data_IF_229359103503
#
_entry.id   IF_229359103503
#
_cell.length_a   1.000
_cell.length_b   1.000
_cell.length_c   1.000
_cell.angle_alpha   90.00
_cell.angle_beta   90.00
_cell.angle_gamma   90.00
#
_symmetry.space_group_name_H-M   'P 1'
#
loop_
_entity.id
_entity.type
_entity.pdbx_description
1 polymer ?
#
# COMPACT_ATOMS: atom_id res chain seq x y z
N UNK A 1 -16.03 -7.69 13.83
CA UNK A 1 -15.44 -7.64 12.76
C UNK A 1 -16.03 -6.34 12.15
N UNK A 2 -14.92 -5.79 11.72
CA UNK A 2 -15.36 -4.29 11.12
C UNK A 2 -14.75 -4.87 9.83
N UNK A 3 -15.92 -4.15 8.55
CA UNK A 3 -15.17 -3.85 6.89
C UNK A 3 -14.21 -3.11 7.15
N UNK A 4 -13.18 -2.96 6.38
CA UNK A 4 -12.33 -2.65 5.48
C UNK A 4 -12.01 -2.87 3.84
N UNK A 5 -12.03 -1.69 3.21
CA UNK A 5 -12.08 -1.76 2.13
C UNK A 5 -10.61 -1.17 1.58
N UNK A 6 -9.88 -2.02 0.88
CA UNK A 6 -8.68 -1.26 0.25
C UNK A 6 -8.46 -1.90 -1.24
N UNK A 7 -8.34 -0.56 -1.59
CA UNK A 7 -8.00 -0.30 -3.36
C UNK A 7 -9.57 -1.35 -4.07
N UNK A 8 -10.64 -1.02 -2.92
CA UNK A 8 -12.18 -1.54 -3.22
C UNK A 8 -11.97 -3.23 -3.22
N UNK A 9 -11.16 -3.71 -2.72
CA UNK A 9 -11.04 -4.62 -2.24
C UNK A 9 -11.41 -4.96 -0.75
N UNK A 10 -13.05 -5.36 -0.71
CA UNK A 10 -13.47 -5.49 0.98
C UNK A 10 -12.89 -6.72 1.49
N UNK A 11 -12.49 -6.57 3.04
CA UNK A 11 -11.61 -7.47 3.46
C UNK A 11 -12.70 -7.21 5.36
N UNK A 12 -12.40 -8.47 5.89
CA UNK A 12 -12.62 -8.44 7.01
C UNK A 12 -11.63 -7.51 8.04
N UNK A 13 -11.71 -6.57 9.04
CA UNK A 13 -10.38 -6.46 10.00
C UNK A 13 -11.09 -7.10 11.35
N UNK A 14 -9.87 -7.44 12.39
CA UNK A 14 -9.98 -7.76 13.81
C UNK A 14 -9.62 -6.15 14.50
N UNK A 15 -10.37 -6.22 15.72
CA UNK A 15 -10.07 -5.25 16.54
C UNK A 15 -8.98 -5.02 16.73
N UNK A 16 -8.38 -3.76 16.87
CA UNK A 16 -7.14 -3.51 16.96
C UNK A 16 -5.93 -4.17 15.67
N UNK A 17 -6.18 -4.82 14.34
CA UNK A 17 -5.47 -5.39 13.93
C UNK A 17 -5.07 -3.63 12.66
N UNK A 18 -3.74 -4.00 12.35
CA UNK A 18 -3.24 -2.57 11.78
C UNK A 18 -3.79 -3.01 10.36
N UNK A 19 -4.17 -1.40 9.81
CA UNK A 19 -4.58 -1.79 7.69
C UNK A 19 -3.47 -2.74 7.29
N UNK A 20 -2.16 -2.44 7.46
CA UNK A 20 -0.91 -3.53 6.56
C UNK A 20 -1.64 -4.81 7.17
N UNK A 21 -1.73 -4.90 8.69
CA UNK A 21 -1.86 -6.64 8.60
C UNK A 21 -2.99 -6.74 7.95
N UNK A 22 -4.54 -6.49 7.61
CA UNK A 22 -5.45 -6.73 7.16
C UNK A 22 -5.11 -6.64 5.46
N UNK A 23 -4.09 -6.10 5.11
CA UNK A 23 -3.93 -6.08 3.35
C UNK A 23 -3.03 -7.45 3.20
N UNK A 24 -2.05 -7.33 4.02
CA UNK A 24 -1.00 -8.75 4.28
C UNK A 24 -1.72 -9.67 4.12
N UNK A 25 -2.79 -10.16 5.16
CA UNK A 25 -3.11 -11.62 5.17
C UNK A 25 -4.42 -11.62 4.29
N UNK A 26 -5.02 -10.54 3.28
CA UNK A 26 -5.25 -10.78 2.21
C UNK A 26 -4.86 -10.75 0.69
N UNK A 27 -3.77 -10.23 0.49
CA UNK A 27 -2.40 -10.17 -0.39
C UNK A 27 -3.12 -8.83 -1.65
N UNK A 28 -4.32 -8.00 -0.68
CA UNK A 28 -4.06 -6.76 -0.92
C UNK A 28 -2.65 -6.00 -1.11
N UNK A 29 -2.63 -4.89 -2.07
CA UNK A 29 -1.59 -4.42 -2.32
C UNK A 29 -1.38 -3.41 -1.70
N UNK A 30 -0.15 -3.20 -0.24
CA UNK A 30 0.40 -2.27 0.12
C UNK A 30 1.64 -2.07 0.28
N UNK A 31 2.67 -1.08 0.26
CA UNK A 31 4.28 -1.26 0.60
C UNK A 31 4.26 -1.15 1.95
N UNK A 32 5.73 -1.99 2.41
CA UNK A 32 6.19 -2.89 3.76
C UNK A 32 7.72 -2.62 3.63
N UNK A 33 8.21 -2.26 3.23
CA UNK A 33 9.86 -2.29 3.63
C UNK A 33 10.66 -2.00 4.65
N UNK A 34 9.96 -1.53 5.78
CA UNK A 34 10.34 -1.68 7.17
C UNK A 34 9.69 -2.70 8.01
N UNK A 35 9.00 -3.59 7.37
CA UNK A 35 7.88 -4.77 7.84
C UNK A 35 7.36 -3.64 9.35
N UNK A 36 6.42 -2.40 9.06
CA UNK A 36 5.72 -1.83 9.76
C UNK A 36 6.10 -1.09 10.72
N UNK A 37 7.48 -1.32 11.15
CA UNK A 37 8.32 -0.25 12.30
C UNK A 37 8.23 1.16 12.15
N UNK A 38 7.18 1.94 11.07
CA UNK A 38 7.29 3.00 11.32
C UNK A 38 8.49 3.87 11.07
N UNK A 39 9.11 3.38 10.21
CA UNK A 39 10.51 4.19 9.51
C UNK A 39 10.26 4.34 8.05
N UNK A 40 9.57 4.08 7.40
CA UNK A 40 9.11 4.30 5.85
C UNK A 40 7.75 4.63 5.47
N UNK A 41 7.74 5.42 4.62
CA UNK A 41 6.39 5.68 4.09
C UNK A 41 5.74 4.87 3.17
N UNK A 42 6.42 3.77 2.86
CA UNK A 42 5.91 2.94 1.76
C UNK A 42 4.25 2.23 2.13
N UNK A 43 4.05 1.98 2.89
CA UNK A 43 2.80 1.96 3.69
C UNK A 43 1.88 2.84 3.48
N UNK A 44 2.42 3.79 2.82
CA UNK A 44 1.29 5.45 2.85
C UNK A 44 -0.05 4.86 2.58
N UNK A 45 -1.23 5.58 3.28
CA UNK A 45 -2.56 4.95 2.34
C UNK A 45 -3.45 6.66 3.01
N UNK A 46 -4.49 6.20 1.79
CA UNK A 46 -5.26 7.80 2.10
C UNK A 46 -6.81 7.31 2.50
N UNK A 47 -6.59 7.63 3.64
CA UNK A 47 -8.24 7.05 4.25
C UNK A 47 -9.28 8.09 3.55
N UNK A 48 -10.08 7.38 2.89
CA UNK A 48 -11.48 8.63 2.59
C UNK A 48 -12.72 8.17 3.04
N UNK A 49 -12.70 6.79 4.23
CA UNK A 49 -14.28 7.12 4.88
C UNK A 49 -13.20 6.32 6.02
N UNK A 50 -14.04 6.40 7.24
CA UNK A 50 -13.64 5.82 8.54
C UNK A 50 -12.57 6.14 9.31
N UNK A 51 -12.51 7.06 9.06
CA UNK A 51 -11.32 7.68 10.32
C UNK A 51 -11.21 7.58 11.46
N UNK A 52 -12.69 7.88 12.16
CA UNK A 52 -13.11 8.09 13.35
C UNK A 52 -12.85 6.65 13.71
N UNK A 53 -12.95 5.62 12.94
CA UNK A 53 -12.61 4.15 13.33
C UNK A 53 -11.30 3.43 13.39
N UNK A 54 -10.08 4.33 13.23
CA UNK A 54 -8.78 4.28 13.19
C UNK A 54 -8.16 4.86 14.44
N UNK A 55 -7.44 4.23 15.33
CA UNK A 55 -6.08 4.81 16.03
C UNK A 55 -5.79 6.13 15.51
N UNK A 56 -5.87 7.14 16.26
CA UNK A 56 -5.33 9.01 16.30
C UNK A 56 -3.75 8.55 15.76
N UNK A 57 -3.28 9.56 15.03
CA UNK A 57 -1.89 9.76 14.50
C UNK A 57 -1.30 9.64 15.36
N UNK A 58 -0.29 8.83 15.61
CA UNK A 58 1.03 8.75 16.63
C UNK A 58 2.22 9.53 15.88
N UNK A 59 3.27 9.26 17.00
CA UNK A 59 4.25 10.11 16.65
C UNK A 59 5.23 10.16 15.25
N UNK A 60 5.29 8.49 15.13
CA UNK A 60 6.10 7.87 14.17
C UNK A 60 5.13 8.40 13.23
N UNK A 61 3.58 8.22 12.97
CA UNK A 61 3.19 9.23 11.62
C UNK A 61 3.45 10.63 11.49
N UNK A 62 3.85 11.39 12.71
CA UNK A 62 4.07 12.67 12.69
C UNK A 62 5.27 13.22 11.92
N UNK A 63 6.48 12.11 12.46
CA UNK A 63 7.77 12.08 12.48
C UNK A 63 7.77 12.20 10.15
N UNK A 64 6.40 11.41 10.03
CA UNK A 64 6.87 11.34 8.28
C UNK A 64 5.61 12.25 7.34
N UNK A 65 4.65 12.25 7.83
CA UNK A 65 3.43 13.02 7.34
C UNK A 65 3.14 14.78 8.29
N UNK A 66 3.81 15.55 7.06
CA UNK A 66 2.92 16.83 7.49
C UNK A 66 1.37 16.86 8.03
N UNK A 67 1.62 17.89 8.70
CA UNK A 67 0.05 18.24 9.48
C UNK A 67 -1.13 18.06 8.23
N UNK A 68 -0.69 18.70 7.23
CA UNK A 68 -1.74 18.92 5.79
C UNK A 68 -1.79 17.46 5.07
N UNK A 69 -0.88 16.52 5.04
CA UNK A 69 -1.24 15.10 4.82
C UNK A 69 -1.93 14.73 5.56
N UNK A 70 -1.88 15.08 7.11
CA UNK A 70 -2.66 14.00 8.39
C UNK A 70 -3.95 14.46 8.29
N UNK A 71 -4.51 16.18 7.79
CA UNK A 71 -6.01 16.31 7.45
C UNK A 71 -6.51 16.05 6.46
N UNK A 72 -5.84 15.53 4.95
CA UNK A 72 -6.11 15.46 3.96
C UNK A 72 -6.41 13.97 4.19
N UNK A 73 -6.20 12.72 5.29
CA UNK A 73 -6.27 11.93 5.15
C UNK A 73 -5.31 10.84 5.15
N UNK A 74 -4.02 11.25 4.92
CA UNK A 74 -3.11 10.41 4.50
C UNK A 74 -2.65 9.80 6.28
N UNK A 75 -2.30 9.09 6.03
CA UNK A 75 -1.85 7.85 7.18
C UNK A 75 -0.64 6.88 6.69
N UNK A 76 0.08 6.67 7.73
CA UNK A 76 0.76 5.24 7.69
C UNK A 76 0.00 4.07 7.65
N UNK A 77 0.03 3.03 7.25
CA UNK A 77 -1.23 2.29 7.15
C UNK A 77 -0.88 0.79 8.05
N UNK A 78 0.76 0.97 8.48
CA UNK A 78 1.49 -0.18 9.65
C UNK A 78 1.46 0.90 10.71
N UNK A 79 0.62 2.02 10.89
CA UNK A 79 0.35 2.36 12.65
C UNK A 79 -1.07 2.66 12.44
N UNK A 80 -1.68 2.63 11.82
CA UNK A 80 -3.30 3.01 11.62
C UNK A 80 -3.81 1.53 11.89
N UNK A 81 -4.17 1.73 13.40
CA UNK A 81 -5.09 -0.01 13.80
C UNK A 81 -6.50 0.43 13.65
N UNK A 82 -7.32 -0.39 13.79
CA UNK A 82 -9.29 -0.80 13.78
C UNK A 82 -9.19 -0.51 14.64
N UNK A 83 -10.02 0.51 15.42
CA UNK A 83 -10.57 0.93 16.88
C UNK A 83 -12.27 0.29 16.51
N UNK A 84 -13.23 1.28 15.49
CA UNK A 84 -14.18 1.51 15.86
C UNK A 84 -14.87 0.61 14.69
N UNK A 85 -16.56 0.11 14.97
CA UNK A 85 -16.89 -0.63 13.94
C UNK A 85 -17.38 -0.70 12.73
N UNK A 86 -17.09 0.79 12.34
CA UNK A 86 -17.76 1.52 11.23
C UNK A 86 -16.82 1.42 9.86
N UNK A 87 -17.62 1.13 9.27
CA UNK A 87 -16.98 0.67 7.63
C UNK A 87 -15.73 1.54 7.21
N UNK A 88 -14.24 1.29 7.19
CA UNK A 88 -13.03 2.01 7.08
C UNK A 88 -12.73 1.70 5.22
N UNK A 89 -13.03 3.10 4.15
CA UNK A 89 -12.26 2.58 3.35
C UNK A 89 -11.04 3.55 3.03
N UNK A 90 -9.54 2.66 2.13
CA UNK A 90 -8.40 3.35 2.17
C UNK A 90 -8.70 3.16 0.87
N UNK A 91 -7.33 3.96 0.02
CA UNK A 91 -6.59 3.92 -0.95
C UNK A 91 -5.03 4.02 -0.84
N UNK A 92 -4.28 3.17 -1.53
CA UNK A 92 -2.82 2.91 -1.38
C UNK A 92 -1.80 4.09 -2.55
N UNK A 93 -1.23 4.48 -1.83
CA UNK A 93 -0.50 5.93 -2.49
C UNK A 93 -0.05 5.26 -3.81
N UNK A 94 -0.14 4.21 -4.30
CA UNK A 94 0.43 3.16 -5.68
C UNK A 94 -1.04 3.18 -6.51
N UNK A 95 -1.97 2.69 -5.84
CA UNK A 95 -3.49 3.01 -6.53
C UNK A 95 -3.48 4.09 -6.81
N UNK A 96 -3.64 5.12 -5.72
CA UNK A 96 -4.32 6.54 -6.25
C UNK A 96 -3.45 7.28 -7.38
N UNK A 97 -2.10 7.31 -7.32
CA UNK A 97 -1.10 7.18 -8.80
C UNK A 97 -1.42 6.36 -9.95
N UNK A 98 -1.95 5.61 -9.84
CA UNK A 98 -2.06 4.73 -11.04
C UNK A 98 -3.28 5.22 -11.43
N UNK A 99 -4.67 5.66 -10.77
CA UNK A 99 -5.99 6.23 -10.96
C UNK A 99 -5.83 7.15 -11.37
N UNK A 100 -5.19 8.35 -10.83
CA UNK A 100 -4.56 10.16 -11.73
C UNK A 100 -4.05 9.46 -13.13
N UNK A 101 -2.76 8.81 -13.32
CA UNK A 101 -2.43 8.51 -14.67
C UNK A 101 -3.00 8.35 -15.59
N UNK A 102 -4.11 7.34 -14.90
CA UNK A 102 -4.70 6.55 -15.78
C UNK A 102 -6.43 7.47 -16.13
N UNK A 103 -6.42 8.80 -15.28
CA UNK A 103 -7.07 9.49 -15.90
C UNK A 103 -6.54 10.53 -16.93
N UNK A 104 -5.38 11.04 -16.94
CA UNK A 104 -4.68 11.75 -18.07
C UNK A 104 -5.04 10.97 -19.43
N UNK A 105 -4.91 9.53 -19.62
CA UNK A 105 -4.75 8.88 -20.51
C UNK A 105 -6.13 8.56 -21.07
N UNK A 106 -7.46 8.34 -20.20
CA UNK A 106 -8.53 8.35 -20.14
C UNK A 106 -9.59 8.85 -19.55
N UNK A 107 -9.77 10.06 -20.19
CA UNK A 107 -10.48 10.98 -18.77
C UNK A 107 -11.95 10.52 -18.51
N UNK A 108 -12.50 10.80 -17.57
CA UNK A 108 -13.76 10.07 -16.96
C UNK A 108 -14.76 10.94 -17.48
N UNK A 109 -16.00 10.22 -17.87
CA UNK A 109 -17.02 11.72 -18.48
C UNK A 109 -17.09 12.96 -17.62
N UNK A 110 -16.78 14.08 -18.07
CA UNK A 110 -16.81 15.69 -17.39
C UNK A 110 -15.44 15.99 -16.93
N UNK A 111 -14.86 15.58 -17.16
CA UNK A 111 -13.01 15.64 -17.06
C UNK A 111 -12.64 16.15 -18.30
N UNK A 112 -11.25 16.83 -18.12
CA UNK A 112 -10.22 17.31 -19.35
C UNK A 112 -9.17 16.76 -19.18
N UNK A 113 -8.75 16.32 -20.02
CA UNK A 113 -7.32 15.95 -20.28
C UNK A 113 -6.14 16.78 -18.91
N UNK A 114 -6.42 18.28 -19.28
CA UNK A 114 -5.47 19.04 -18.81
C UNK A 114 -5.85 19.45 -17.56
N UNK A 115 -7.00 19.03 -16.98
CA UNK A 115 -7.31 19.21 -15.46
C UNK A 115 -6.94 17.77 -15.06
N UNK A 116 -7.12 16.78 -15.35
CA UNK A 116 -6.49 15.88 -14.74
C UNK A 116 -4.99 15.41 -14.45
N UNK A 117 -4.19 15.93 -15.64
CA UNK A 117 -2.85 16.40 -16.00
C UNK A 117 -2.30 16.93 -14.66
N UNK A 118 -2.93 18.11 -14.11
CA UNK A 118 -2.86 19.34 -12.98
C UNK A 118 -2.99 18.44 -11.93
N UNK A 119 -3.58 17.73 -11.53
CA UNK A 119 -3.83 17.44 -10.37
C UNK A 119 -3.18 16.23 -9.85
N UNK A 120 -2.75 15.57 -11.17
CA UNK A 120 -1.33 14.43 -11.46
C UNK A 120 -0.30 15.00 -10.83
N UNK A 121 0.02 15.55 -11.64
CA UNK A 121 1.66 16.78 -11.74
C UNK A 121 1.22 17.72 -9.95
N UNK A 122 0.19 18.21 -9.34
CA UNK A 122 0.67 18.69 -8.61
C UNK A 122 0.85 17.58 -7.41
N UNK A 123 0.34 16.23 -7.61
CA UNK A 123 0.53 15.11 -6.54
C UNK A 123 2.08 14.61 -6.74
N UNK A 124 2.53 14.29 -7.76
CA UNK A 124 3.64 13.87 -8.42
C UNK A 124 4.67 14.90 -7.76
N UNK A 125 4.67 16.22 -7.74
CA UNK A 125 5.44 17.66 -6.99
C UNK A 125 5.28 17.17 -5.95
N UNK A 126 4.32 17.22 -5.15
CA UNK A 126 4.21 17.20 -3.61
C UNK A 126 4.71 16.08 -2.85
N UNK A 127 4.88 14.73 -4.02
CA UNK A 127 5.32 13.88 -3.41
C UNK A 127 7.24 13.99 -3.83
N UNK A 128 7.33 14.13 -4.69
CA UNK A 128 9.34 14.76 -4.71
C UNK A 128 9.52 15.12 -3.87
N UNK A 129 8.48 16.45 -3.31
CA UNK A 129 9.39 17.41 -2.24
C UNK A 129 9.37 16.81 -1.44
N UNK A 130 8.46 15.78 -0.93
CA UNK A 130 8.37 15.07 0.37
C UNK A 130 9.54 14.05 0.41
N UNK A 131 10.33 13.60 -0.92
CA UNK A 131 11.23 12.65 -0.85
C UNK A 131 12.49 13.21 -0.73
N UNK A 132 12.25 14.48 -1.94
CA UNK A 132 13.67 15.05 -2.00
C UNK A 132 14.50 15.73 -0.67
N UNK A 133 13.61 16.82 -0.44
CA UNK A 133 13.66 17.63 0.61
C UNK A 133 13.26 17.41 2.21
N UNK A 134 11.72 16.85 3.00
CA UNK A 134 11.39 16.18 3.76
C UNK A 134 12.16 14.73 4.32
N UNK A 135 12.63 14.18 3.66
CA UNK A 135 13.09 12.59 3.94
C UNK A 135 14.13 12.65 4.70
N UNK A 136 15.64 13.50 3.90
CA UNK A 136 16.45 13.51 4.74
C UNK A 136 16.54 14.00 6.25
N UNK A 137 15.60 14.97 6.58
CA UNK A 137 15.27 15.30 7.94
C UNK A 137 14.35 14.43 8.59
N UNK A 138 13.18 13.79 7.96
CA UNK A 138 12.44 13.31 9.11
C UNK A 138 13.38 11.70 9.03
N UNK A 139 14.54 11.12 8.06
CA UNK A 139 15.00 9.88 8.41
C UNK A 139 15.73 10.21 9.47
N UNK A 140 16.48 10.96 9.82
CA UNK A 140 17.32 11.83 10.96
C UNK A 140 16.33 11.67 12.18
N UNK A 141 15.10 12.67 11.70
CA UNK A 141 14.51 12.46 13.26
C UNK A 141 13.69 11.08 13.85
N UNK A 142 13.33 10.15 12.31
CA UNK A 142 13.19 8.87 12.60
C UNK A 142 14.36 7.99 13.35
N UNK A 143 15.53 7.84 13.07
CA UNK A 143 16.65 7.58 13.83
C UNK A 143 16.92 7.93 15.36
N UNK A 144 16.53 8.48 15.96
CA UNK A 144 16.63 9.53 17.28
C UNK A 144 15.54 9.66 17.62
N UNK A 145 14.49 8.98 16.99
CA UNK A 145 13.10 8.91 17.93
C UNK A 145 12.65 6.86 18.02
N UNK A 146 13.28 6.50 17.09
CA UNK A 146 13.26 4.57 16.80
C UNK A 146 14.29 4.01 17.77
N UNK A 147 15.62 4.72 17.49
CA UNK A 147 16.95 4.01 17.97
C UNK A 147 17.23 3.29 17.10
N UNK A 148 18.46 3.62 16.69
CA UNK A 148 19.18 3.08 15.64
C UNK A 148 19.36 1.44 15.68
N UNK A 149 19.82 0.66 16.61
CA UNK A 149 19.08 -0.39 17.22
C UNK A 149 17.98 -1.10 16.76
N UNK A 150 16.94 -0.40 16.94
CA UNK A 150 16.02 -1.16 15.80
C UNK A 150 15.68 -0.89 14.60
N UNK A 151 16.67 -0.18 14.01
CA UNK A 151 16.98 0.46 12.60
C UNK A 151 18.13 -0.96 11.97
N UNK A 152 18.92 -0.91 12.49
CA UNK A 152 19.91 -2.42 12.39
C UNK A 152 19.33 -3.47 12.68
N UNK A 153 18.32 -3.99 13.93
CA UNK A 153 17.73 -5.35 14.02
C UNK A 153 16.16 -5.12 13.68
N UNK A 154 16.36 -4.89 12.11
CA UNK A 154 14.62 -4.83 11.77
C UNK A 154 13.62 -6.25 13.10
N UNK A 155 14.05 -7.30 13.17
CA UNK A 155 13.29 -7.93 13.91
C UNK A 155 13.09 -7.39 15.42
N UNK A 156 11.51 -7.34 15.68
CA UNK A 156 11.39 -6.30 16.56
C UNK A 156 11.37 -7.59 17.91
N UNK A 157 11.14 -8.96 17.32
CA UNK A 157 10.99 -9.91 18.37
C UNK A 157 11.98 -10.72 17.77
N UNK A 158 12.98 -12.06 18.41
CA UNK A 158 13.18 -12.92 18.22
C UNK A 158 12.52 -14.42 18.01
N UNK A 159 11.16 -14.09 18.76
CA UNK A 159 10.50 -15.21 18.32
C UNK A 159 9.49 -14.99 16.79
N UNK A 160 9.56 -13.83 16.48
CA UNK A 160 8.99 -13.64 15.29
C UNK A 160 9.86 -13.78 13.94
N UNK A 161 10.74 -13.34 14.44
CA UNK A 161 12.15 -14.26 13.51
C UNK A 161 12.14 -15.42 13.40
N UNK A 162 11.95 -16.46 14.69
CA UNK A 162 12.09 -17.98 14.71
C UNK A 162 11.03 -18.77 13.82
N UNK A 163 9.55 -17.68 13.88
CA UNK A 163 8.18 -18.07 13.61
C UNK A 163 8.48 -17.47 11.96
N UNK A 164 9.27 -16.23 11.05
CA UNK A 164 9.27 -16.18 10.23
C UNK A 164 10.34 -17.14 9.63
N UNK A 165 11.07 -17.60 10.07
CA UNK A 165 12.23 -18.92 9.61
C UNK A 165 11.38 -20.20 9.39
N UNK A 166 10.60 -20.50 10.84
CA UNK A 166 9.72 -21.84 10.26
C UNK A 166 8.89 -21.71 8.84
N UNK A 167 8.25 -20.42 8.69
CA UNK A 167 7.43 -20.34 7.68
C UNK A 167 7.67 -20.15 6.24
N UNK A 168 9.01 -19.62 6.39
CA UNK A 168 9.64 -19.58 5.10
C UNK A 168 10.83 -21.27 4.93
N UNK A 169 10.77 -21.92 5.69
CA UNK A 169 11.07 -23.37 5.66
C UNK A 169 9.98 -24.27 5.12
N UNK A 170 8.74 -23.58 5.54
CA UNK A 170 7.73 -24.70 5.41
C UNK A 170 7.26 -24.09 3.58
N UNK A 171 7.32 -22.77 3.45
CA UNK A 171 7.20 -22.30 2.28
C UNK A 171 8.03 -22.89 1.13
N UNK A 172 9.41 -23.04 1.39
CA UNK A 172 10.51 -23.44 0.81
C UNK A 172 10.46 -24.83 0.27
N UNK A 173 9.98 -25.29 1.52
CA UNK A 173 9.71 -27.34 1.32
C UNK A 173 8.62 -27.38 -0.10
N UNK A 174 6.95 -26.72 0.69
CA UNK A 174 6.25 -26.57 0.06
C UNK A 174 6.62 -26.13 -1.71
N UNK A 175 7.36 -25.08 -1.96
CA UNK A 175 7.74 -24.52 -3.50
C UNK A 175 8.52 -25.55 -4.11
N UNK A 176 9.88 -26.35 -3.73
CA UNK A 176 10.32 -27.22 -4.04
C UNK A 176 9.80 -28.48 -4.40
N UNK A 177 8.76 -28.97 -3.37
CA UNK A 177 7.77 -30.25 -3.53
C UNK A 177 6.44 -30.35 -4.49
N UNK A 178 6.23 -28.96 -4.31
CA UNK A 178 4.47 -28.82 -5.16
C UNK A 178 5.44 -29.33 -7.09
N UNK A 179 4.55 -30.32 -7.62
CA UNK A 179 4.94 -29.83 -9.13
C UNK A 179 4.40 -28.59 -9.64
N UNK A 180 6.00 -28.08 -10.76
CA UNK A 180 5.56 -26.78 -11.09
C UNK A 180 4.01 -27.06 -11.63
N UNK A 181 3.19 -25.97 -12.13
CA UNK A 181 1.70 -25.90 -12.49
C UNK A 181 2.32 -26.22 -13.91
N UNK A 182 1.27 -26.67 -14.54
CA UNK A 182 1.46 -26.83 -15.91
C UNK A 182 1.39 -25.70 -16.71
N UNK A 183 2.42 -25.64 -17.64
CA UNK A 183 2.20 -24.10 -18.28
C UNK A 183 0.62 -24.14 -19.03
N UNK A 184 0.42 -23.03 -18.59
CA UNK A 184 -1.12 -22.42 -18.68
C UNK A 184 -1.63 -23.14 -20.49
N UNK A 185 -2.28 -23.70 -20.85
CA UNK A 185 -2.40 -24.21 -22.17
C UNK A 185 -3.14 -23.32 -23.22
N UNK A 186 -3.31 -22.04 -22.10
CA UNK A 186 -3.95 -20.83 -22.84
C UNK A 186 -3.37 -19.33 -23.14
N UNK A 187 -3.00 -19.68 -22.56
CA UNK A 187 -1.55 -17.75 -22.35
C UNK A 187 -1.52 -17.59 -24.00
N UNK A 188 -0.94 -18.70 -24.89
CA UNK A 188 -0.49 -17.86 -26.20
C UNK A 188 -2.49 -18.06 -27.04
N UNK A 189 -3.09 -18.71 -26.70
CA UNK A 189 -4.41 -18.79 -27.28
C UNK A 189 -5.14 -17.55 -27.20
N UNK A 190 -5.18 -17.14 -25.60
CA UNK A 190 -5.73 -15.68 -25.40
C UNK A 190 -4.50 -14.28 -26.34
N UNK A 191 -3.33 -14.63 -26.18
CA UNK A 191 -2.81 -13.71 -26.76
C UNK A 191 -3.03 -13.49 -28.41
N UNK A 192 -3.18 -14.88 -28.98
CA UNK A 192 -3.69 -15.11 -30.24
C UNK A 192 -5.01 -14.91 -30.63
N UNK A 193 -5.83 -15.11 -29.91
CA UNK A 193 -7.24 -14.61 -30.18
C UNK A 193 -7.69 -13.66 -30.17
N UNK A 194 -6.92 -12.10 -28.98
CA UNK A 194 -6.38 -11.10 -28.98
C UNK A 194 -5.71 -10.38 -30.15
N UNK A 195 -5.01 -10.66 -30.31
CA UNK A 195 -4.33 -10.21 -31.72
C UNK A 195 -5.01 -10.51 -33.05
N UNK A 196 -5.97 -11.83 -33.00
CA UNK A 196 -7.03 -11.54 -34.00
C UNK A 196 -8.25 -11.08 -34.17
N UNK A 197 -8.75 -10.63 -32.67
CA UNK A 197 -9.74 -9.27 -32.72
C UNK A 197 -8.98 -7.87 -32.84
N UNK A 198 -7.49 -7.89 -32.36
CA UNK A 198 -7.16 -6.35 -33.40
C UNK A 198 -7.24 -6.45 -34.62
N UNK A 199 -6.47 -7.67 -35.15
CA UNK A 199 -6.82 -7.45 -36.75
C UNK A 199 -7.84 -6.95 -37.46
N UNK A 200 -8.95 -8.00 -36.75
CA UNK A 200 -10.34 -7.86 -37.47
C UNK A 200 -10.68 -6.49 -37.27
N UNK A 201 -10.48 -5.28 -36.19
CA UNK A 201 -10.48 -4.15 -35.73
C UNK A 201 -9.82 -3.26 -36.57
N UNK A 202 -9.11 -3.61 -37.40
CA UNK A 202 -7.82 -3.07 -38.28
C UNK A 202 -8.20 -2.64 -39.69
N UNK A 203 -9.43 -3.65 -40.50
CA UNK A 203 -10.18 -4.17 -41.49
C UNK A 203 -11.53 -3.76 -41.88
#
# INVERSE_FOLDING_TARGET
MTSVIINDVEMTARPGERILDVARRNGAHIGFVCDGTGFCQTCKVRVLAGAESLSPPNDREKIWLSDENLQAGWRLGCQASVRGRDPITVITNAEELRRQAFAVINPPAGTTVVANAGAFVGNVTRQSIDQLVGYPWNMLNAITTIGLGRIINPWQSMERFSQWLTDFGKTFEQTLNSPAPPPSSDALARVRAAAAEVRRASE
#
